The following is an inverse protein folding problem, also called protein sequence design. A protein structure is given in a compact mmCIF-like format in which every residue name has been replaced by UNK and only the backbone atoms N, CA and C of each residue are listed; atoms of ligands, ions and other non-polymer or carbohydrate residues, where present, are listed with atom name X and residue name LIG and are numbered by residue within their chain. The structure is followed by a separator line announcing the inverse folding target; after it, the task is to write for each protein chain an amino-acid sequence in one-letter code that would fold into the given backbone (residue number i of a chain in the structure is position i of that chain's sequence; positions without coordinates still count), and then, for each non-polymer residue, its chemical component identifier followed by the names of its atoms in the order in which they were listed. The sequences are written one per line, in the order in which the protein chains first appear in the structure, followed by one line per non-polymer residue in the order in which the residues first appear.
data_IF_002864562973
#
_entry.id   IF_002864562973
#
_cell.length_a   1.000
_cell.length_b   1.000
_cell.length_c   1.000
_cell.angle_alpha   90.00
_cell.angle_beta   90.00
_cell.angle_gamma   90.00
#
_symmetry.space_group_name_H-M   'P 1'
#
loop_
_entity.id
_entity.type
_entity.pdbx_description
1 polymer ?
#
# COMPACT_ATOMS: atom_id res chain seq x y z
N UNK A 1 32.93 5.12 32.14
CA UNK A 1 32.34 3.83 32.82
C UNK A 1 30.87 3.62 31.67
N UNK A 2 30.66 2.00 31.95
CA UNK A 2 29.56 1.91 30.75
C UNK A 2 28.72 1.78 31.96
N UNK A 3 27.63 2.63 32.06
CA UNK A 3 26.25 2.51 32.37
C UNK A 3 25.45 1.27 32.21
N UNK A 4 24.61 0.11 33.03
CA UNK A 4 24.24 -0.79 32.34
C UNK A 4 22.73 -0.32 32.51
N UNK A 5 22.32 -0.33 31.32
CA UNK A 5 21.02 0.44 30.57
C UNK A 5 19.92 -0.70 31.06
N UNK A 6 18.84 -0.58 31.81
CA UNK A 6 17.81 -1.67 31.97
C UNK A 6 16.46 -1.71 30.57
N UNK A 7 16.46 -3.06 30.97
CA UNK A 7 15.27 -3.68 29.40
C UNK A 7 14.18 -2.34 29.85
N UNK A 8 13.58 -2.01 30.55
CA UNK A 8 12.11 -1.42 31.04
C UNK A 8 12.56 0.05 30.26
N UNK A 9 13.57 1.00 30.19
CA UNK A 9 14.24 2.01 29.71
C UNK A 9 14.38 2.55 28.44
N UNK A 10 14.98 0.87 27.77
CA UNK A 10 14.74 0.47 26.30
C UNK A 10 13.70 0.40 25.65
N UNK A 11 12.43 -0.48 26.76
CA UNK A 11 11.34 -0.60 26.13
C UNK A 11 9.91 0.84 26.46
N UNK A 12 10.30 1.73 26.89
CA UNK A 12 9.85 3.06 27.50
C UNK A 12 10.42 3.57 25.84
N UNK A 13 11.10 3.88 25.51
CA UNK A 13 12.39 4.34 24.21
C UNK A 13 11.61 4.24 23.13
N UNK A 14 11.45 2.42 22.68
CA UNK A 14 10.98 1.70 22.09
C UNK A 14 9.35 2.64 21.74
N UNK A 15 8.68 2.35 22.68
CA UNK A 15 7.44 2.75 22.95
C UNK A 15 7.08 4.44 22.90
N UNK A 16 8.11 5.61 23.35
CA UNK A 16 8.03 6.79 22.56
C UNK A 16 8.61 6.86 21.06
N UNK A 17 9.28 6.42 20.57
CA UNK A 17 9.86 6.37 19.23
C UNK A 17 8.01 5.83 18.56
N UNK A 18 8.01 5.11 18.77
CA UNK A 18 6.37 4.41 18.25
C UNK A 18 5.65 5.76 18.09
N UNK A 19 4.97 6.33 19.07
CA UNK A 19 4.49 7.41 18.91
C UNK A 19 4.66 8.36 18.33
N UNK A 20 5.99 8.97 17.95
CA UNK A 20 6.39 9.85 17.31
C UNK A 20 6.15 9.65 16.29
N UNK A 21 6.39 8.30 15.60
CA UNK A 21 6.77 8.24 14.64
C UNK A 21 5.65 7.50 13.80
N UNK A 22 4.69 7.66 14.39
CA UNK A 22 3.29 6.91 13.95
C UNK A 22 3.40 4.88 13.57
N UNK A 23 4.12 4.85 14.52
CA UNK A 23 4.62 3.29 13.67
C UNK A 23 3.65 2.18 14.91
N UNK A 24 3.44 0.83 14.55
CA UNK A 24 2.61 0.06 15.71
C UNK A 24 3.81 -0.58 16.31
N UNK A 25 3.87 -0.57 18.29
CA UNK A 25 4.31 -0.63 19.01
C UNK A 25 3.92 -2.12 19.65
N UNK A 26 4.57 -3.04 19.65
CA UNK A 26 4.17 -4.82 20.09
C UNK A 26 5.53 -5.48 20.79
N UNK A 27 5.20 -5.24 22.13
CA UNK A 27 5.79 -5.73 23.12
C UNK A 27 5.72 -7.33 23.35
N UNK A 28 4.97 -7.82 23.23
CA UNK A 28 4.33 -8.79 23.31
C UNK A 28 4.33 -9.88 21.69
N UNK A 29 4.85 -9.55 20.66
CA UNK A 29 4.82 -9.88 19.43
C UNK A 29 3.35 -10.99 19.26
N UNK A 30 2.42 -9.67 19.33
CA UNK A 30 1.28 -10.61 18.64
C UNK A 30 1.13 -10.35 17.83
N UNK A 31 0.30 -11.64 16.70
CA UNK A 31 -0.10 -11.47 15.68
C UNK A 31 -1.43 -10.34 15.19
N UNK A 32 -0.88 -9.07 14.56
CA UNK A 32 -2.10 -8.36 14.21
C UNK A 32 -2.75 -8.18 12.92
N UNK A 33 -1.82 -8.89 12.14
CA UNK A 33 -2.28 -8.75 10.74
C UNK A 33 -1.34 -7.38 10.07
N UNK A 34 -0.78 -6.86 10.63
CA UNK A 34 -0.44 -5.66 10.40
C UNK A 34 0.68 -5.78 8.66
N UNK A 35 0.97 -6.95 8.83
CA UNK A 35 1.47 -7.11 7.54
C UNK A 35 0.95 -7.20 6.42
N UNK A 36 -1.04 -7.94 6.12
CA UNK A 36 -1.62 -8.22 5.35
C UNK A 36 -1.84 -6.33 4.97
N UNK A 37 -2.69 -5.53 6.13
CA UNK A 37 -3.03 -4.05 5.91
C UNK A 37 -1.56 -3.24 5.32
N UNK A 38 -0.62 -3.46 5.93
CA UNK A 38 0.77 -2.59 4.87
C UNK A 38 1.06 -2.87 3.83
N UNK A 39 0.63 -3.66 3.16
CA UNK A 39 0.51 -4.24 1.86
C UNK A 39 -0.01 -3.72 0.79
N UNK A 40 0.79 -2.78 -0.06
CA UNK A 40 -0.07 -2.14 -1.39
C UNK A 40 -0.72 -2.66 -2.12
N UNK A 41 -2.25 -2.53 -2.26
CA UNK A 41 -3.12 -2.84 -3.02
C UNK A 41 -2.70 -3.25 -4.38
N UNK A 42 -2.99 -4.26 -4.97
CA UNK A 42 -2.71 -4.66 -6.62
C UNK A 42 -3.50 -4.70 -7.52
N UNK A 43 -4.81 -4.07 -7.31
CA UNK A 43 -5.88 -4.19 -8.20
C UNK A 43 -5.79 -3.73 -9.74
N UNK A 44 -5.70 -2.07 -9.19
CA UNK A 44 -5.20 -1.52 -10.24
C UNK A 44 -4.32 -1.85 -11.63
N UNK A 45 -2.99 -2.54 -11.40
CA UNK A 45 -1.78 -2.52 -12.33
C UNK A 45 -2.70 -4.29 -12.53
N UNK A 46 -3.48 -4.60 -11.92
CA UNK A 46 -4.28 -6.03 -12.68
C UNK A 46 -5.15 -5.92 -13.71
N UNK A 47 -5.68 -5.16 -13.31
CA UNK A 47 -6.66 -4.33 -14.24
C UNK A 47 -6.29 -4.24 -15.75
N UNK A 48 -4.82 -3.50 -15.71
CA UNK A 48 -4.49 -3.33 -16.74
C UNK A 48 -4.01 -4.25 -17.91
N UNK A 49 -3.48 -5.47 -17.25
CA UNK A 49 -2.87 -6.98 -17.89
C UNK A 49 -3.49 -6.89 -19.35
N UNK A 50 -4.75 -6.84 -19.34
CA UNK A 50 -5.38 -7.13 -21.13
C UNK A 50 -5.41 -5.72 -21.53
N UNK A 51 -5.57 -5.02 -22.86
CA UNK A 51 -5.61 -3.67 -23.64
C UNK A 51 -6.65 -3.37 -23.75
N UNK A 52 -7.21 -2.16 -23.80
CA UNK A 52 -8.73 -2.25 -23.95
C UNK A 52 -9.51 -2.72 -25.37
N UNK A 53 -10.21 -3.64 -25.68
CA UNK A 53 -11.06 -4.16 -26.51
C UNK A 53 -11.48 -2.64 -27.07
N UNK A 54 -10.98 -2.10 -28.40
CA UNK A 54 -11.04 -1.52 -29.52
C UNK A 54 -12.22 -1.96 -29.66
N UNK A 55 -13.51 -0.91 -29.92
CA UNK A 55 -14.85 -0.79 -30.29
C UNK A 55 -14.40 0.15 -31.82
N UNK A 56 -14.54 -0.57 -32.78
CA UNK A 56 -14.41 -0.21 -34.27
C UNK A 56 -15.31 1.32 -34.13
N UNK A 57 -16.89 1.36 -33.75
CA UNK A 57 -17.73 2.16 -33.73
C UNK A 57 -17.15 3.53 -32.87
N UNK A 58 -16.18 3.25 -32.27
CA UNK A 58 -15.90 4.77 -31.40
C UNK A 58 -14.61 5.33 -32.48
N UNK A 59 -14.27 4.38 -33.40
CA UNK A 59 -13.25 5.25 -34.04
C UNK A 59 -13.63 6.41 -34.98
N UNK A 60 -13.02 7.42 -34.99
CA UNK A 60 -13.02 8.66 -35.82
C UNK A 60 -12.88 8.40 -37.12
N UNK A 61 -13.97 8.67 -38.33
CA UNK A 61 -13.98 7.99 -39.75
C UNK A 61 -15.02 7.15 -39.87
N UNK A 62 -15.44 5.94 -38.38
CA UNK A 62 -16.52 5.04 -39.36
C UNK A 62 -17.58 5.12 -39.44
N UNK A 63 -18.13 6.50 -39.77
CA UNK A 63 -19.59 6.71 -39.86
C UNK A 63 -18.90 7.21 -41.26
N UNK A 64 -19.38 6.50 -42.30
CA UNK A 64 -19.36 6.32 -43.64
C UNK A 64 -20.16 7.53 -44.18
N UNK A 65 -19.67 8.99 -44.33
CA UNK A 65 -20.48 9.82 -45.01
C UNK A 65 -21.02 9.35 -46.73
N UNK A 66 -22.05 9.11 -46.67
CA UNK A 66 -22.96 8.62 -47.94
C UNK A 66 -23.77 9.69 -48.38
N UNK A 67 -22.93 10.74 -48.52
CA UNK A 67 -23.60 11.82 -48.76
C UNK A 67 -24.03 11.84 -50.61
N UNK A 68 -25.01 11.89 -50.68
CA UNK A 68 -25.54 11.28 -52.82
C UNK A 68 -25.30 12.57 -53.53
#
# INVERSE_FOLDING_TARGET
MTASITPSRLAALVKTRCQIFQTAYNPTSARTGAKYLRARLRGPSMVKYYPPVANIAELPGHTRTQDW
#
